data_IF_323388261062
#
_entry.id   IF_323388261062
#
_cell.length_a   1.000
_cell.length_b   1.000
_cell.length_c   1.000
_cell.angle_alpha   90.00
_cell.angle_beta   90.00
_cell.angle_gamma   90.00
#
_symmetry.space_group_name_H-M   'P 1'
#
loop_
_entity.id
_entity.type
_entity.pdbx_description
1 polymer ?
#
# COMPACT_ATOMS: atom_id res chain seq x y z
N UNK A 1 -59.70 -0.08 -45.82
CA UNK A 1 -59.56 -1.68 -45.76
C UNK A 1 -58.94 -2.05 -44.67
N UNK A 2 -59.92 -2.27 -43.65
CA UNK A 2 -59.25 -2.61 -42.33
C UNK A 2 -58.64 -4.07 -42.21
N UNK A 3 -57.14 -4.12 -42.16
CA UNK A 3 -56.76 -5.25 -41.91
C UNK A 3 -56.93 -5.52 -40.39
N UNK A 4 -58.05 -7.10 -40.57
CA UNK A 4 -57.83 -7.56 -39.20
C UNK A 4 -56.77 -8.53 -38.74
N UNK A 5 -55.76 -8.06 -37.70
CA UNK A 5 -54.21 -8.75 -37.47
C UNK A 5 -54.92 -10.02 -36.30
N UNK A 6 -54.78 -10.77 -36.88
CA UNK A 6 -55.60 -12.10 -35.83
C UNK A 6 -54.13 -12.37 -35.31
N UNK A 7 -53.90 -11.73 -33.91
CA UNK A 7 -52.41 -12.00 -33.02
C UNK A 7 -53.37 -13.29 -32.43
N UNK A 8 -52.36 -14.44 -32.63
CA UNK A 8 -52.02 -15.66 -32.26
C UNK A 8 -51.73 -15.71 -30.48
N UNK A 9 -52.31 -15.50 -29.37
CA UNK A 9 -52.03 -15.17 -28.29
C UNK A 9 -51.18 -15.86 -27.94
N UNK A 10 -51.02 -17.30 -27.99
CA UNK A 10 -50.41 -18.39 -27.57
C UNK A 10 -48.68 -18.05 -28.18
N UNK A 11 -48.46 -17.51 -29.12
CA UNK A 11 -47.38 -16.80 -30.10
C UNK A 11 -46.60 -15.58 -29.85
N UNK A 12 -48.05 -15.07 -28.86
CA UNK A 12 -46.92 -13.54 -27.85
C UNK A 12 -46.86 -14.16 -26.88
N UNK A 13 -47.42 -15.17 -26.08
CA UNK A 13 -46.84 -15.60 -24.79
C UNK A 13 -45.40 -15.67 -24.88
N UNK A 14 -45.12 -16.88 -26.21
CA UNK A 14 -44.15 -17.77 -26.29
C UNK A 14 -43.00 -16.56 -26.79
N UNK A 15 -43.44 -15.05 -27.27
CA UNK A 15 -42.21 -14.82 -27.89
C UNK A 15 -42.03 -13.61 -26.72
N UNK A 16 -42.77 -13.18 -25.46
CA UNK A 16 -42.50 -12.82 -24.09
C UNK A 16 -41.97 -13.38 -23.07
N UNK A 17 -42.50 -15.08 -23.35
CA UNK A 17 -41.31 -15.97 -22.19
C UNK A 17 -40.20 -15.84 -22.79
N UNK A 18 -39.49 -15.59 -24.04
CA UNK A 18 -38.37 -15.91 -24.67
C UNK A 18 -37.37 -14.77 -24.36
N UNK A 19 -38.56 -13.35 -24.44
CA UNK A 19 -37.15 -12.59 -24.10
C UNK A 19 -37.00 -12.38 -22.37
N UNK A 20 -37.98 -12.49 -21.73
CA UNK A 20 -37.81 -12.53 -20.25
C UNK A 20 -37.00 -13.39 -19.97
N UNK A 21 -36.43 -14.46 -20.31
CA UNK A 21 -35.38 -15.65 -20.46
C UNK A 21 -34.01 -14.91 -20.60
N UNK A 22 -34.23 -13.96 -21.51
CA UNK A 22 -32.91 -13.02 -22.57
C UNK A 22 -32.54 -12.18 -21.25
N UNK A 23 -33.41 -11.92 -20.38
CA UNK A 23 -32.85 -10.52 -19.32
C UNK A 23 -32.29 -10.91 -18.44
N UNK A 24 -32.24 -12.54 -17.76
CA UNK A 24 -31.78 -12.57 -16.82
C UNK A 24 -30.35 -12.98 -16.61
N UNK A 25 -29.60 -12.91 -17.96
CA UNK A 25 -28.23 -13.34 -18.34
C UNK A 25 -27.00 -12.18 -18.54
N UNK A 26 -27.05 -11.07 -17.80
CA UNK A 26 -25.85 -10.29 -18.11
C UNK A 26 -25.52 -9.55 -16.59
N UNK A 27 -26.01 -10.23 -15.67
CA UNK A 27 -24.85 -9.48 -14.32
C UNK A 27 -23.55 -10.32 -14.21
N UNK A 28 -22.84 -9.81 -15.34
CA UNK A 28 -21.58 -9.94 -15.26
C UNK A 28 -20.73 -9.60 -14.00
N UNK A 29 -20.99 -10.22 -12.70
CA UNK A 29 -19.71 -9.95 -11.19
C UNK A 29 -18.74 -10.12 -12.21
N UNK A 30 -18.40 -8.70 -12.39
CA UNK A 30 -16.41 -8.79 -12.58
C UNK A 30 -16.05 -9.40 -11.28
N UNK A 31 -15.84 -10.83 -10.79
CA UNK A 31 -14.78 -10.59 -10.22
C UNK A 31 -13.35 -10.67 -10.80
N UNK A 32 -12.96 -9.18 -9.49
CA UNK A 32 -11.73 -8.70 -9.73
C UNK A 32 -11.01 -9.59 -9.09
N UNK A 33 -9.62 -9.90 -10.18
CA UNK A 33 -8.63 -10.86 -9.76
C UNK A 33 -8.34 -9.93 -8.28
N UNK A 34 -8.29 -11.10 -7.56
CA UNK A 34 -7.70 -10.84 -6.25
C UNK A 34 -5.95 -11.19 -5.89
N UNK A 35 -5.17 -10.56 -5.69
CA UNK A 35 -3.58 -10.91 -5.20
C UNK A 35 -4.11 -11.28 -3.45
N UNK A 36 -2.80 -12.21 -3.48
CA UNK A 36 -2.48 -12.43 -2.03
C UNK A 36 -1.42 -11.76 -1.02
N UNK A 37 -1.96 -11.17 -0.18
CA UNK A 37 -0.96 -10.26 0.89
C UNK A 37 -0.61 -10.73 1.97
N UNK A 38 0.91 -11.30 2.33
CA UNK A 38 1.48 -11.82 3.17
C UNK A 38 2.38 -10.82 4.03
N UNK A 39 2.35 -11.02 5.48
CA UNK A 39 3.53 -11.01 6.16
C UNK A 39 4.74 -11.57 5.88
N UNK A 40 5.79 -11.42 5.03
CA UNK A 40 7.11 -11.87 4.42
C UNK A 40 8.15 -11.85 5.55
N UNK A 41 8.26 -11.28 6.46
CA UNK A 41 9.33 -10.92 7.56
C UNK A 41 8.52 -9.85 8.34
N UNK A 42 9.09 -9.94 10.10
CA UNK A 42 8.83 -8.66 11.05
C UNK A 42 10.31 -8.95 11.44
N UNK A 43 10.54 -7.83 12.43
CA UNK A 43 11.63 -7.60 13.74
C UNK A 43 10.97 -6.52 14.57
N UNK A 44 11.33 -7.16 15.73
CA UNK A 44 10.73 -6.34 17.27
C UNK A 44 9.77 -6.71 17.37
N UNK A 45 8.88 -6.02 18.07
CA UNK A 45 7.55 -5.93 18.30
C UNK A 45 6.60 -5.44 17.50
N UNK A 46 5.58 -5.99 16.75
CA UNK A 46 4.56 -5.83 15.91
C UNK A 46 3.61 -6.88 16.63
N UNK A 47 1.90 -6.09 15.96
CA UNK A 47 0.75 -6.72 16.47
C UNK A 47 -0.27 -6.35 15.30
N UNK A 48 -0.96 -7.29 14.75
CA UNK A 48 -2.02 -7.12 13.87
C UNK A 48 -3.47 -7.62 14.94
N UNK A 49 -4.46 -6.90 14.64
CA UNK A 49 -5.61 -7.08 14.71
C UNK A 49 -6.97 -7.15 13.33
N UNK A 50 -7.30 -8.65 13.55
CA UNK A 50 -8.18 -8.34 12.51
C UNK A 50 -9.95 -7.93 12.83
N UNK A 51 -10.64 -8.04 11.79
CA UNK A 51 -11.67 -7.56 12.13
C UNK A 51 -12.63 -8.45 13.41
N UNK A 52 -13.14 -7.55 14.35
CA UNK A 52 -13.76 -7.82 15.66
C UNK A 52 -12.95 -9.06 16.32
N UNK A 53 -11.42 -9.08 15.94
CA UNK A 53 -10.55 -9.78 17.07
C UNK A 53 -9.95 -8.65 17.95
N UNK A 54 -9.61 -8.79 19.23
CA UNK A 54 -8.36 -8.88 19.85
C UNK A 54 -7.38 -8.60 19.10
N UNK A 55 -6.18 -7.29 19.35
CA UNK A 55 -5.00 -7.56 18.80
C UNK A 55 -3.88 -8.32 19.17
N UNK A 56 -3.12 -9.66 18.33
CA UNK A 56 -2.30 -10.29 18.78
C UNK A 56 -0.68 -10.12 17.99
N UNK A 57 0.49 -11.04 18.78
CA UNK A 57 1.42 -10.85 17.43
C UNK A 57 1.83 -10.90 16.62
N UNK A 58 2.25 -10.64 15.41
CA UNK A 58 2.11 -11.01 14.08
C UNK A 58 3.12 -12.36 14.27
N UNK A 59 3.02 -12.90 13.07
CA UNK A 59 3.76 -14.08 12.63
C UNK A 59 4.27 -13.79 11.17
N UNK A 60 5.48 -14.40 10.48
CA UNK A 60 5.91 -14.92 9.10
C UNK A 60 5.07 -15.55 8.88
N UNK A 61 4.24 -15.26 7.54
CA UNK A 61 3.36 -15.66 6.37
C UNK A 61 1.41 -15.85 7.24
N UNK A 62 1.44 -14.53 8.02
CA UNK A 62 0.02 -14.39 8.18
C UNK A 62 -0.44 -13.22 7.22
N UNK A 63 -2.06 -13.57 6.28
CA UNK A 63 -2.65 -13.70 5.64
C UNK A 63 -2.78 -12.00 6.45
N UNK A 64 -2.76 -11.07 5.48
CA UNK A 64 -2.85 -9.53 5.58
C UNK A 64 -4.66 -9.21 4.42
N UNK A 65 -5.21 -8.90 5.26
CA UNK A 65 -6.52 -8.57 4.52
C UNK A 65 -7.30 -7.06 4.83
N UNK A 66 -8.11 -6.89 3.82
CA UNK A 66 -8.60 -5.90 4.07
C UNK A 66 -9.65 -5.40 5.15
N UNK A 67 -9.54 -4.29 6.27
CA UNK A 67 -9.51 -4.25 7.18
C UNK A 67 -9.22 -4.39 8.50
N UNK A 68 -7.58 -5.25 8.47
CA UNK A 68 -7.07 -5.41 9.18
C UNK A 68 -6.06 -3.85 9.94
N UNK A 69 -5.69 -3.77 11.17
CA UNK A 69 -5.18 -3.15 11.80
C UNK A 69 -3.47 -3.76 12.17
N UNK A 70 -2.44 -3.34 11.36
CA UNK A 70 -1.26 -3.60 12.01
C UNK A 70 -0.58 -2.55 12.65
N UNK A 71 0.22 -2.72 13.65
CA UNK A 71 0.94 -1.83 14.91
C UNK A 71 2.40 -2.46 15.04
N UNK A 72 3.19 -1.55 14.92
CA UNK A 72 5.02 -1.79 15.28
C UNK A 72 5.28 -0.75 16.54
N UNK A 73 6.07 -1.61 17.29
CA UNK A 73 6.41 -0.71 18.28
C UNK A 73 7.95 -0.21 18.05
N UNK A 74 8.87 0.26 19.11
CA UNK A 74 9.94 0.62 19.11
C UNK A 74 10.64 -0.29 18.61
N UNK A 75 11.51 0.12 17.53
CA UNK A 75 13.04 -0.22 16.81
C UNK A 75 12.66 -2.01 16.70
N UNK A 76 11.55 -1.74 15.11
CA UNK A 76 10.59 -2.88 14.98
C UNK A 76 10.00 -2.87 13.68
N UNK A 77 9.87 -3.52 13.02
CA UNK A 77 9.61 -3.44 11.43
C UNK A 77 8.17 -4.47 11.01
N UNK A 78 7.81 -4.19 10.09
CA UNK A 78 7.20 -5.13 9.51
C UNK A 78 6.93 -5.28 7.99
N UNK A 79 7.37 -6.76 7.34
CA UNK A 79 7.18 -6.05 5.75
C UNK A 79 6.20 -7.14 5.41
N UNK A 80 5.40 -6.85 4.51
CA UNK A 80 4.19 -6.83 4.00
C UNK A 80 4.74 -7.32 2.68
N UNK A 81 4.26 -8.03 1.53
CA UNK A 81 4.41 -8.41 0.13
C UNK A 81 2.80 -9.38 -0.55
N UNK A 82 2.78 -8.10 -1.44
CA UNK A 82 1.24 -8.86 -2.37
C UNK A 82 2.00 -9.09 -3.93
N UNK A 83 1.86 -10.42 -4.06
CA UNK A 83 2.47 -10.96 -5.22
C UNK A 83 3.92 -10.74 -5.13
N UNK A 84 4.13 -10.54 -6.78
CA UNK A 84 5.18 -9.98 -6.76
C UNK A 84 5.72 -8.64 -7.14
N UNK A 85 3.68 -7.90 -6.97
CA UNK A 85 4.24 -6.57 -7.59
C UNK A 85 4.17 -5.10 -6.24
N UNK A 86 3.93 -5.24 -5.43
CA UNK A 86 4.09 -4.38 -3.96
C UNK A 86 4.76 -5.22 -3.07
N UNK A 87 5.50 -4.09 -2.51
CA UNK A 87 6.06 -4.82 -0.96
C UNK A 87 5.83 -3.22 -0.11
N UNK A 88 5.46 -3.60 1.10
CA UNK A 88 4.93 -2.47 1.84
C UNK A 88 6.20 -2.88 3.40
N UNK A 89 6.93 -1.96 3.63
CA UNK A 89 7.67 -2.07 5.04
C UNK A 89 6.72 -1.05 5.67
N UNK A 90 6.68 -1.45 7.21
CA UNK A 90 6.05 -0.55 8.37
C UNK A 90 7.03 -0.26 9.05
N UNK A 91 7.41 0.77 9.70
CA UNK A 91 8.73 0.50 9.95
C UNK A 91 8.38 0.76 11.84
N UNK A 92 8.98 1.32 12.40
CA UNK A 92 8.94 1.70 14.29
C UNK A 92 7.81 2.42 14.20
N UNK A 93 7.01 2.58 15.42
CA UNK A 93 6.09 3.27 15.60
C UNK A 93 4.92 3.77 14.69
N UNK A 94 4.35 2.95 13.75
CA UNK A 94 3.86 2.60 13.05
C UNK A 94 2.72 2.23 12.93
N UNK A 95 1.35 2.78 12.76
CA UNK A 95 -0.24 2.13 12.76
C UNK A 95 -0.54 2.04 11.38
N UNK A 96 -1.11 1.07 11.01
CA UNK A 96 -1.71 1.15 9.54
C UNK A 96 -2.46 0.52 9.90
N UNK A 97 -4.10 0.77 8.77
CA UNK A 97 -5.36 0.32 8.83
C UNK A 97 -5.04 -0.08 7.18
N UNK A 98 -5.32 -1.43 6.76
CA UNK A 98 -5.18 -1.71 5.38
C UNK A 98 -6.66 -1.58 4.62
N UNK A 99 -6.63 -1.08 3.91
CA UNK A 99 -7.80 -0.35 3.73
C UNK A 99 -8.49 -1.66 2.64
N UNK A 100 -7.44 -1.34 1.53
CA UNK A 100 -8.03 -2.50 0.50
C UNK A 100 -6.46 -3.05 -0.19
N UNK A 101 -6.37 -4.41 0.01
CA UNK A 101 -4.74 -4.55 -0.43
C UNK A 101 -4.55 -5.99 -1.82
N UNK A 102 -5.88 -6.30 -1.60
CA UNK A 102 -6.23 -7.68 -2.36
C UNK A 102 -6.36 -7.10 -3.85
N UNK A 103 -7.24 -6.36 -3.82
CA UNK A 103 -7.93 -5.92 -5.46
C UNK A 103 -6.23 -5.09 -6.32
N UNK A 104 -6.21 -5.92 -7.37
CA UNK A 104 -5.35 -5.41 -8.06
C UNK A 104 -5.75 -4.16 -8.98
N UNK A 105 -6.94 -3.67 -9.08
CA UNK A 105 -7.05 -2.25 -9.74
C UNK A 105 -6.68 -1.39 -8.72
N UNK A 106 -7.37 -1.29 -7.41
CA UNK A 106 -6.77 -0.47 -6.74
C UNK A 106 -6.51 -0.91 -5.17
N UNK A 107 -5.45 -0.82 -5.31
CA UNK A 107 -4.47 -0.67 -3.57
C UNK A 107 -4.26 0.35 -2.92
N UNK A 108 -4.93 0.57 -1.69
CA UNK A 108 -5.03 1.52 -0.39
C UNK A 108 -4.39 1.10 0.98
N UNK A 109 -3.91 1.28 1.14
CA UNK A 109 -3.08 1.70 3.05
C UNK A 109 -3.91 2.96 3.59
N UNK A 110 -4.35 2.80 4.94
CA UNK A 110 -4.43 4.11 5.63
C UNK A 110 -3.36 3.98 6.39
N UNK A 111 -2.33 5.31 6.44
CA UNK A 111 -0.81 5.59 7.62
C UNK A 111 -1.77 6.23 8.74
N UNK A 112 -1.96 5.75 9.79
CA UNK A 112 -2.78 6.68 11.47
C UNK A 112 -1.31 7.79 11.73
N UNK A 113 0.12 7.01 11.97
CA UNK A 113 0.55 7.41 12.55
C UNK A 113 2.11 6.69 11.71
N UNK A 114 3.52 6.97 11.50
CA UNK A 114 4.50 6.53 11.65
C UNK A 114 5.00 6.56 10.41
N UNK A 115 5.80 6.09 9.57
CA UNK A 115 6.42 5.30 8.21
C UNK A 115 6.66 4.51 7.76
N UNK A 116 5.57 4.46 6.64
CA UNK A 116 5.51 3.06 5.51
C UNK A 116 6.38 3.53 4.14
N UNK A 117 7.46 2.59 3.80
CA UNK A 117 8.07 2.61 2.78
C UNK A 117 7.28 1.52 1.74
N UNK A 118 7.59 1.40 0.60
CA UNK A 118 6.65 1.18 -0.79
C UNK A 118 7.43 0.94 -1.70
N UNK A 119 7.67 -0.56 -2.33
CA UNK A 119 8.31 -0.81 -3.77
C UNK A 119 7.49 -1.37 -4.10
N UNK A 120 6.80 -0.66 -5.44
CA UNK A 120 5.59 -1.20 -6.35
C UNK A 120 6.26 -1.02 -7.68
N UNK A 121 6.14 -2.32 -8.14
CA UNK A 121 6.88 -2.67 -9.55
C UNK A 121 5.30 -1.89 -10.72
N UNK A 122 6.33 -2.08 -11.94
CA UNK A 122 5.17 -1.34 -12.96
C UNK A 122 3.85 -2.32 -13.29
N UNK A 123 2.84 -1.32 -12.55
CA UNK A 123 1.48 -1.32 -12.67
C UNK A 123 0.24 -1.31 -13.75
N UNK A 124 -0.15 -2.05 -14.49
CA UNK A 124 -1.24 -2.47 -15.42
C UNK A 124 -1.71 -1.32 -15.53
N UNK A 125 -2.38 -0.56 -16.54
CA UNK A 125 -3.55 1.06 -17.00
C UNK A 125 -4.13 0.04 -16.31
N UNK A 126 -4.91 1.13 -15.32
CA UNK A 126 -6.32 1.17 -14.42
C UNK A 126 -5.63 0.90 -13.37
N UNK A 127 -4.61 -0.04 -12.84
CA UNK A 127 -4.11 -0.61 -11.82
C UNK A 127 -3.67 0.92 -11.25
N UNK A 128 -3.56 1.32 -9.81
CA UNK A 128 -3.09 2.08 -8.57
C UNK A 128 -2.78 1.48 -7.44
N UNK A 129 -1.74 2.14 -7.03
CA UNK A 129 -1.67 1.94 -5.52
C UNK A 129 -1.25 3.08 -4.63
N UNK A 130 -1.95 3.79 -3.52
CA UNK A 130 -2.28 4.52 -2.50
C UNK A 130 -1.82 4.37 -1.39
N UNK A 131 -1.39 5.65 -0.48
CA UNK A 131 -1.05 5.67 1.00
C UNK A 131 -1.71 7.07 1.64
N UNK A 132 -2.48 6.53 1.98
CA UNK A 132 -3.21 8.08 2.44
C UNK A 132 -2.83 8.19 3.99
N UNK A 133 -3.21 9.30 4.26
CA UNK A 133 -2.73 9.91 5.92
C UNK A 133 -4.06 10.49 5.91
N UNK A 134 -4.14 11.37 7.25
CA UNK A 134 -5.14 12.03 7.50
C UNK A 134 -5.34 14.10 6.52
N UNK A 135 -3.93 13.97 6.18
CA UNK A 135 -2.80 15.27 5.67
C UNK A 135 -3.12 14.94 3.80
N UNK A 136 -3.00 13.81 3.37
CA UNK A 136 -2.58 14.18 2.05
C UNK A 136 -2.91 12.67 1.53
N UNK A 137 -2.88 12.00 -0.16
CA UNK A 137 -2.85 10.97 -0.50
C UNK A 137 -2.00 10.65 -1.67
N UNK A 138 -0.94 9.50 -1.29
CA UNK A 138 -0.09 9.72 -1.91
C UNK A 138 -0.25 8.40 -3.15
N UNK A 139 -0.59 8.62 -4.31
CA UNK A 139 -0.55 7.47 -5.17
C UNK A 139 0.28 7.81 -6.38
N UNK A 140 0.55 6.67 -6.69
CA UNK A 140 1.31 5.76 -7.82
C UNK A 140 1.15 4.74 -8.55
N UNK A 141 1.89 4.67 -9.82
CA UNK A 141 2.26 3.55 -10.78
C UNK A 141 3.64 2.73 -10.71
N UNK A 142 4.36 2.58 -9.99
CA UNK A 142 5.69 1.91 -10.10
C UNK A 142 6.94 2.85 -9.89
N UNK A 143 6.67 2.36 -8.26
CA UNK A 143 7.71 4.06 -7.73
C UNK A 143 8.11 3.00 -6.55
N UNK A 144 9.25 3.38 -5.80
CA UNK A 144 9.53 3.38 -4.36
C UNK A 144 9.80 4.67 -4.17
N UNK A 145 9.32 4.82 -2.68
CA UNK A 145 8.35 6.23 -2.01
C UNK A 145 8.54 5.59 -0.15
N UNK A 146 8.77 6.92 -0.20
CA UNK A 146 8.56 6.77 1.79
C UNK A 146 7.59 7.64 1.92
N UNK A 147 6.23 7.16 2.71
CA UNK A 147 5.44 7.90 3.34
C UNK A 147 5.57 7.99 5.41
N UNK A 148 5.55 9.17 5.76
CA UNK A 148 6.00 9.31 7.08
C UNK A 148 4.40 10.27 7.10
N UNK A 149 4.13 10.29 8.65
CA UNK A 149 2.72 10.75 9.08
C UNK A 149 3.13 10.86 10.85
N UNK A 150 3.24 12.04 11.05
CA UNK A 150 3.40 12.07 12.64
C UNK A 150 2.77 14.09 12.68
N UNK A 151 2.09 14.04 13.96
CA UNK A 151 2.15 15.13 14.10
C UNK A 151 0.83 16.43 13.35
N UNK A 152 0.25 15.66 12.63
CA UNK A 152 -0.33 16.17 11.14
C UNK A 152 0.52 16.82 10.31
N UNK A 153 1.81 16.05 10.33
CA UNK A 153 2.53 16.58 9.25
C UNK A 153 2.70 15.34 8.15
N UNK A 154 2.31 14.96 6.98
CA UNK A 154 2.67 14.33 5.64
C UNK A 154 3.90 14.78 5.04
N UNK A 155 4.87 13.50 5.01
CA UNK A 155 6.05 13.61 4.12
C UNK A 155 6.17 12.86 3.32
N UNK A 156 6.54 12.85 1.90
CA UNK A 156 6.42 11.93 0.98
C UNK A 156 7.90 11.80 -0.06
N UNK A 157 8.59 11.11 -0.08
CA UNK A 157 9.93 11.07 -0.01
C UNK A 157 10.23 10.13 -1.76
N UNK A 158 11.14 10.18 -2.61
CA UNK A 158 10.93 9.99 -3.77
C UNK A 158 11.96 8.86 -4.07
N UNK A 159 12.81 7.72 -3.76
CA UNK A 159 14.09 7.14 -4.21
C UNK A 159 13.28 6.75 -5.63
N UNK A 160 12.84 6.29 -6.27
CA UNK A 160 12.61 6.06 -7.94
C UNK A 160 10.93 6.05 -8.15
N UNK A 161 11.15 6.93 -9.55
CA UNK A 161 9.65 6.82 -10.35
C UNK A 161 9.53 8.17 -9.75
N UNK A 162 7.71 8.46 -10.21
CA UNK A 162 7.19 9.69 -9.18
C UNK A 162 5.87 9.25 -8.58
N UNK A 163 5.57 10.18 -7.86
CA UNK A 163 4.14 9.87 -6.94
C UNK A 163 3.27 11.10 -6.92
N UNK A 164 1.92 11.47 -7.11
CA UNK A 164 1.12 12.08 -6.88
C UNK A 164 0.26 11.96 -5.50
N UNK A 165 0.89 13.80 -4.77
CA UNK A 165 0.70 14.17 -3.67
C UNK A 165 -0.41 14.78 -3.66
N UNK A 166 -2.05 14.60 -3.22
CA UNK A 166 -2.84 15.39 -3.13
C UNK A 166 -3.24 15.50 -1.49
N UNK A 167 -3.16 17.15 -1.52
CA UNK A 167 -3.65 17.63 0.29
C UNK A 167 -4.97 17.22 0.15
N UNK A 168 -5.47 16.16 1.38
CA UNK A 168 -6.65 15.85 1.27
C UNK A 168 -7.65 17.26 1.38
N UNK A 169 -7.65 17.80 1.94
CA UNK A 169 -8.38 19.35 2.59
C UNK A 169 -8.69 20.49 1.30
N UNK A 170 -7.50 20.65 0.88
CA UNK A 170 -7.74 21.70 -0.52
C UNK A 170 -8.04 21.20 -1.66
N UNK A 171 -7.53 19.77 -1.89
CA UNK A 171 -7.31 18.88 -3.67
C UNK A 171 -6.08 19.27 -4.28
N UNK A 172 -5.28 19.92 -3.48
CA UNK A 172 -4.05 20.59 -4.43
C UNK A 172 -3.19 19.68 -4.49
N UNK A 173 -2.94 19.30 -6.02
CA UNK A 173 -2.49 18.28 -6.32
C UNK A 173 -0.86 18.69 -6.45
N UNK A 174 0.25 17.67 -5.96
CA UNK A 174 1.70 17.96 -6.61
C UNK A 174 2.21 16.75 -7.06
N UNK A 175 3.18 16.85 -8.26
CA UNK A 175 3.51 15.57 -8.92
C UNK A 175 5.32 15.95 -8.30
N UNK A 176 5.21 14.52 -7.31
CA UNK A 176 7.04 14.81 -7.26
C UNK A 176 7.36 13.74 -7.67
N UNK A 177 8.91 13.96 -8.31
CA UNK A 177 9.70 13.16 -8.65
C UNK A 177 11.22 12.95 -7.62
N UNK A 178 11.54 11.57 -8.18
CA UNK A 178 13.26 10.98 -7.82
C UNK A 178 13.97 11.90 -6.95
N UNK A 179 14.49 12.25 -6.19
CA UNK A 179 15.30 12.93 -5.26
C UNK A 179 14.76 14.08 -4.53
N UNK A 180 13.40 13.93 -4.41
CA UNK A 180 12.48 15.32 -3.87
C UNK A 180 11.43 14.93 -3.30
N UNK A 181 11.34 15.46 -2.28
CA UNK A 181 10.17 14.69 -0.96
C UNK A 181 9.31 16.33 -1.16
N UNK A 182 7.74 16.15 -0.76
CA UNK A 182 6.97 17.04 -0.65
C UNK A 182 6.93 17.19 1.03
N UNK A 183 6.20 18.20 1.76
CA UNK A 183 5.75 17.96 3.24
C UNK A 183 4.87 19.16 3.28
N UNK A 184 3.79 17.97 3.91
CA UNK A 184 1.87 18.34 3.46
C UNK A 184 1.33 18.61 4.89
N UNK A 185 1.75 20.37 5.41
CA UNK A 185 0.86 20.61 6.46
C UNK A 185 -0.19 21.17 6.12
N UNK A 186 -0.49 22.66 6.88
CA UNK A 186 -0.92 23.68 6.40
C UNK A 186 -0.92 23.90 4.98
N UNK A 187 0.06 24.28 3.89
CA UNK A 187 0.69 24.33 2.38
C UNK A 187 1.51 22.78 2.30
N UNK A 188 1.81 22.88 0.94
CA UNK A 188 2.37 21.72 0.31
C UNK A 188 3.86 22.60 0.18
N UNK A 189 4.99 22.04 0.47
CA UNK A 189 6.42 22.37 0.39
C UNK A 189 7.26 21.43 -0.16
N UNK A 190 7.77 21.69 -1.34
CA UNK A 190 8.75 20.45 -2.09
C UNK A 190 9.66 21.27 -1.60
N UNK A 191 11.05 20.32 -1.39
CA UNK A 191 12.23 20.25 -1.44
C UNK A 191 13.17 19.00 -1.58
N UNK A 192 14.69 18.88 -1.75
CA UNK A 192 15.28 17.49 -1.84
C UNK A 192 15.04 16.51 -0.82
N UNK A 193 14.86 15.75 -1.08
CA UNK A 193 15.27 14.51 -0.48
C UNK A 193 16.49 14.87 0.44
N UNK A 194 16.65 14.50 2.16
CA UNK A 194 17.71 14.62 3.08
C UNK A 194 18.14 13.22 3.69
N UNK A 195 19.20 13.28 4.28
CA UNK A 195 19.92 12.05 4.92
C UNK A 195 19.37 11.14 5.40
N UNK A 196 18.23 11.29 5.99
CA UNK A 196 17.47 10.26 6.82
C UNK A 196 16.42 9.72 6.03
N UNK A 197 15.72 10.80 5.07
CA UNK A 197 14.90 10.31 3.96
C UNK A 197 15.24 9.03 3.59
N UNK A 198 17.21 9.54 2.72
CA UNK A 198 17.98 8.66 2.02
C UNK A 198 18.50 7.28 2.13
N UNK A 199 18.82 7.27 3.63
CA UNK A 199 18.75 6.23 4.36
C UNK A 199 17.61 4.98 4.83
N UNK A 200 16.08 5.83 5.03
CA UNK A 200 15.49 5.07 5.41
C UNK A 200 14.85 4.13 3.87
N UNK A 201 15.26 5.24 2.69
CA UNK A 201 14.90 4.42 1.53
C UNK A 201 16.08 3.45 1.30
N UNK A 202 16.86 3.68 1.07
CA UNK A 202 18.04 2.52 1.39
C UNK A 202 17.57 1.29 2.10
N UNK A 203 17.01 1.02 3.41
CA UNK A 203 16.21 -0.15 3.56
C UNK A 203 14.95 -0.95 2.66
N UNK A 204 14.64 -0.35 2.15
CA UNK A 204 13.61 -0.50 1.09
C UNK A 204 14.34 -1.07 0.07
N UNK A 205 15.52 -0.38 -0.58
CA UNK A 205 16.31 -0.62 -2.10
C UNK A 205 16.72 -2.25 -1.30
N UNK A 206 17.20 -2.62 -0.03
CA UNK A 206 17.84 -3.55 0.30
C UNK A 206 17.14 -5.01 0.68
N UNK A 207 15.47 -4.90 0.43
CA UNK A 207 14.61 -5.67 1.01
C UNK A 207 14.23 -6.53 -0.44
N UNK A 208 14.05 -7.53 -0.30
CA UNK A 208 14.03 -8.69 -1.69
C UNK A 208 12.61 -9.16 -1.49
N UNK A 209 11.81 -8.70 -2.88
CA UNK A 209 10.70 -9.41 -2.81
C UNK A 209 10.67 -10.98 -3.25
N UNK A 210 9.96 -11.41 -2.82
CA UNK A 210 10.35 -13.26 -2.80
C UNK A 210 9.15 -13.79 -3.45
N UNK A 211 9.75 -14.56 -4.30
CA UNK A 211 9.05 -15.72 -5.18
C UNK A 211 8.22 -16.44 -4.55
N UNK A 212 7.22 -17.08 -5.17
CA UNK A 212 6.49 -18.25 -4.41
C UNK A 212 6.44 -17.74 -2.42
N UNK A 213 6.04 -16.73 -2.15
CA UNK A 213 6.71 -16.67 -0.53
C UNK A 213 5.72 -17.31 0.13
N UNK A 214 4.71 -17.80 -0.71
CA UNK A 214 3.25 -19.05 0.25
C UNK A 214 3.82 -20.33 0.30
N UNK A 215 4.78 -20.52 -0.23
CA UNK A 215 5.76 -21.94 -0.33
C UNK A 215 7.20 -21.74 0.74
N UNK A 216 7.60 -21.05 0.98
CA UNK A 216 8.56 -20.62 1.90
C UNK A 216 8.23 -21.23 3.04
N UNK A 217 9.30 -21.79 3.90
CA UNK A 217 9.36 -21.68 5.34
C UNK A 217 9.60 -20.65 6.39
N UNK A 218 9.32 -20.21 7.40
CA UNK A 218 9.59 -19.50 7.86
C UNK A 218 11.20 -19.32 8.10
N UNK A 219 11.89 -20.11 8.50
CA UNK A 219 13.33 -20.52 8.56
C UNK A 219 14.53 -19.79 7.04
N UNK A 220 13.56 -20.53 6.26
CA UNK A 220 14.08 -19.85 4.50
C UNK A 220 13.75 -18.10 4.35
N UNK A 221 12.55 -17.60 4.51
CA UNK A 221 12.42 -16.02 4.78
C UNK A 221 13.09 -15.57 5.60
N UNK A 222 13.45 -16.18 6.86
CA UNK A 222 14.40 -15.75 7.42
C UNK A 222 15.91 -15.46 6.90
N UNK A 223 16.32 -16.39 6.20
CA UNK A 223 17.38 -16.40 5.78
C UNK A 223 17.47 -15.34 4.46
N UNK A 224 16.65 -15.18 3.92
CA UNK A 224 16.03 -14.14 2.84
C UNK A 224 16.43 -12.93 3.11
N UNK A 225 15.99 -12.61 4.08
CA UNK A 225 16.28 -11.25 5.27
C UNK A 225 17.62 -11.06 5.81
N UNK A 226 18.46 -11.95 5.75
CA UNK A 226 19.86 -11.43 6.40
C UNK A 226 20.37 -10.82 6.38
N UNK A 227 20.63 -10.24 4.71
CA UNK A 227 20.90 -8.70 4.53
C UNK A 227 20.25 -7.86 4.76
N UNK A 228 18.91 -7.75 4.93
CA UNK A 228 18.39 -6.32 5.02
C UNK A 228 17.71 -5.92 6.60
N UNK A 229 18.33 -7.36 7.68
CA UNK A 229 18.18 -7.34 8.83
C UNK A 229 19.80 -6.35 9.27
N UNK A 230 21.21 -6.73 8.48
CA UNK A 230 22.06 -6.64 8.61
C UNK A 230 21.92 -4.70 8.35
N UNK A 231 21.50 -4.73 7.44
CA UNK A 231 21.27 -3.20 6.90
C UNK A 231 20.58 -2.27 7.98
N UNK A 232 19.65 -2.97 8.10
CA UNK A 232 18.45 -2.22 9.20
C UNK A 232 18.90 -1.87 10.31
N UNK A 233 20.06 -2.43 10.72
CA UNK A 233 20.99 -1.86 12.34
C UNK A 233 21.90 -1.26 11.86
N UNK A 234 22.70 -1.05 10.91
CA UNK A 234 23.76 -0.29 10.64
C UNK A 234 22.92 1.35 10.55
N UNK A 235 21.89 1.11 9.88
CA UNK A 235 20.78 2.06 9.17
C UNK A 235 20.19 2.93 10.10
N UNK A 236 19.65 2.28 11.50
CA UNK A 236 19.21 2.86 12.39
C UNK A 236 20.12 3.53 13.56
N UNK A 237 21.40 2.82 13.80
CA UNK A 237 22.22 3.57 14.16
C UNK A 237 22.73 4.87 13.69
N UNK A 238 23.26 4.93 11.99
CA UNK A 238 23.62 6.10 11.62
C UNK A 238 21.89 7.29 11.75
N UNK A 239 20.78 6.14 11.54
CA UNK A 239 19.47 7.55 11.70
C UNK A 239 19.61 8.15 13.41
N UNK A 240 19.91 7.16 14.27
CA UNK A 240 19.65 7.31 15.97
C UNK A 240 21.02 9.02 16.74
N UNK A 241 22.06 8.83 15.28
CA UNK A 241 23.08 9.24 15.64
C UNK A 241 22.67 10.95 14.80
N UNK A 242 22.19 11.06 13.81
CA UNK A 242 21.53 11.86 13.02
C UNK A 242 20.49 12.76 13.81
N UNK A 243 19.68 11.73 14.47
CA UNK A 243 18.45 12.33 15.60
C UNK A 243 19.25 12.96 16.94
N UNK A 244 20.36 13.23 17.00
CA UNK A 244 21.35 14.21 18.35
C UNK A 244 21.20 15.53 17.82
N UNK A 245 21.53 15.43 16.07
CA UNK A 245 21.93 17.05 15.28
C UNK A 245 20.65 17.74 15.27
N UNK A 246 21.08 18.75 15.33
CA UNK A 246 20.06 20.28 14.53
C UNK A 246 19.41 20.45 13.39
N UNK A 247 18.76 20.28 13.22
CA UNK A 247 17.57 20.81 12.06
C UNK A 247 18.94 21.72 10.82
N UNK A 248 19.22 22.63 10.95
CA UNK A 248 20.58 22.85 10.49
C UNK A 248 21.82 21.89 9.49
N UNK A 249 22.25 20.99 10.77
CA UNK A 249 22.71 20.20 10.17
C UNK A 249 22.46 18.91 9.81
N UNK A 250 21.45 18.60 9.74
CA UNK A 250 20.52 17.53 8.99
C UNK A 250 20.21 18.15 7.24
N UNK A 251 20.33 19.16 7.34
CA UNK A 251 20.09 20.02 5.83
C UNK A 251 21.31 19.88 5.10
N UNK A 252 22.69 19.88 5.66
CA UNK A 252 23.63 19.78 4.80
C UNK A 252 24.17 18.78 4.71
#
# INVERSE_FOLDING_TARGET
>A
MRLKMKFNMKKVYAVMMLMMLVSVLSVSCGKGKSASAFISFYSGTATIQTANAQPRPVAVQDMVKDGDVIETGDKSSVIVQVGDELLVRFEANTKVVVTSITDIAKREINLEKGKVLSSVAKLKKGSEYSVKTPTAVASVRGTEFLTDFDNGKTIVAVGKGSVSVVKTETKEEKLVDLGNSVVVTEKIEMRGINQVETLELKKLEKTPVIKDLEKMTPEDLKKNYEETIKTDEEINDEIEKLSGMTYEEMKA
#
